data_IF_006281382108
#
_entry.id   IF_006281382108
#
_cell.length_a   1.000
_cell.length_b   1.000
_cell.length_c   1.000
_cell.angle_alpha   90.00
_cell.angle_beta   90.00
_cell.angle_gamma   90.00
#
_symmetry.space_group_name_H-M   'P 1'
#
loop_
_entity.id
_entity.type
_entity.pdbx_description
1 polymer ?
#
# COMPACT_ATOMS: atom_id res chain seq x y z
N UNK A 1 -21.95 -4.79 19.32
CA UNK A 1 -21.66 -5.33 17.75
C UNK A 1 -20.54 -4.56 17.41
N UNK A 2 -19.00 -4.66 17.04
CA UNK A 2 -18.09 -3.37 16.35
C UNK A 2 -18.67 -2.98 14.89
N UNK A 3 -19.13 -1.72 15.05
CA UNK A 3 -19.42 -0.69 13.97
C UNK A 3 -18.79 -1.04 12.93
N UNK A 4 -19.21 -1.64 11.60
CA UNK A 4 -18.53 -1.20 10.25
C UNK A 4 -17.88 0.08 9.51
N UNK A 5 -17.06 0.15 9.42
CA UNK A 5 -16.26 1.08 8.59
C UNK A 5 -17.44 2.01 7.53
N UNK A 6 -18.34 1.94 7.45
CA UNK A 6 -19.37 2.42 6.40
C UNK A 6 -20.18 2.56 7.05
N UNK A 7 -21.08 2.05 8.54
CA UNK A 7 -21.35 2.63 9.28
C UNK A 7 -21.11 3.80 10.03
N UNK A 8 -19.42 3.87 10.05
CA UNK A 8 -18.93 4.94 11.25
C UNK A 8 -18.83 6.06 10.21
N UNK A 9 -18.72 6.01 8.72
CA UNK A 9 -18.24 6.71 7.84
C UNK A 9 -20.07 7.89 7.74
N UNK A 10 -21.09 7.08 7.45
CA UNK A 10 -22.30 7.21 7.21
C UNK A 10 -22.84 8.34 8.75
N UNK A 11 -22.56 7.75 9.80
CA UNK A 11 -22.90 9.05 10.84
C UNK A 11 -21.96 9.89 11.04
N UNK A 12 -20.59 9.73 10.65
CA UNK A 12 -19.59 10.94 10.73
C UNK A 12 -20.29 11.99 9.77
N UNK A 13 -20.89 11.41 8.68
CA UNK A 13 -21.19 12.46 8.12
C UNK A 13 -22.55 13.11 7.84
N UNK A 14 -23.22 12.31 8.61
CA UNK A 14 -24.38 12.91 9.01
C UNK A 14 -23.90 13.74 10.35
N UNK A 15 -23.31 13.71 11.14
CA UNK A 15 -22.51 14.97 12.05
C UNK A 15 -21.91 15.84 11.76
N UNK A 16 -21.81 15.65 10.23
CA UNK A 16 -20.94 17.30 9.96
C UNK A 16 -22.19 18.15 9.85
N UNK A 17 -22.00 19.24 10.39
CA UNK A 17 -22.82 20.67 10.14
C UNK A 17 -23.02 21.38 9.12
N UNK A 18 -24.59 21.26 8.71
CA UNK A 18 -24.46 21.90 7.49
C UNK A 18 -23.93 22.97 6.87
N UNK A 19 -23.74 23.73 7.82
CA UNK A 19 -22.57 25.33 7.11
C UNK A 19 -21.56 24.45 6.78
N UNK A 20 -21.01 23.77 6.91
CA UNK A 20 -19.27 23.26 6.79
C UNK A 20 -19.25 23.52 5.36
N UNK A 21 -18.30 24.22 4.53
CA UNK A 21 -18.15 24.29 3.31
C UNK A 21 -16.50 23.54 3.00
N UNK A 22 -15.88 22.20 2.71
CA UNK A 22 -14.61 21.98 2.23
C UNK A 22 -13.65 23.16 1.57
N UNK A 23 -14.36 23.69 0.31
CA UNK A 23 -13.49 24.56 -0.03
C UNK A 23 -13.36 25.81 0.46
N UNK A 24 -14.03 26.11 1.21
CA UNK A 24 -14.12 27.58 2.21
C UNK A 24 -12.82 27.67 3.19
N UNK A 25 -12.97 25.88 3.77
CA UNK A 25 -11.56 25.26 4.45
C UNK A 25 -10.52 25.64 4.20
N UNK A 26 -9.95 24.75 2.87
CA UNK A 26 -8.97 24.64 2.17
C UNK A 26 -8.46 26.11 1.32
N UNK A 27 -9.29 26.62 1.11
CA UNK A 27 -8.92 27.98 0.51
C UNK A 27 -8.53 28.79 1.60
N UNK A 28 -9.21 29.08 3.04
CA UNK A 28 -8.55 29.75 4.35
C UNK A 28 -7.19 29.43 4.57
N UNK A 29 -6.86 28.11 4.74
CA UNK A 29 -5.93 27.40 4.91
C UNK A 29 -4.69 27.71 4.59
N UNK A 30 -5.34 27.84 3.21
CA UNK A 30 -3.87 28.05 2.15
C UNK A 30 -3.74 29.37 2.14
N UNK A 31 -4.77 30.21 1.91
CA UNK A 31 -4.21 31.87 1.57
C UNK A 31 -3.99 32.46 3.21
N UNK A 32 -4.68 31.83 4.15
CA UNK A 32 -3.62 32.51 5.55
C UNK A 32 -2.59 31.69 5.35
N UNK A 33 -1.90 30.52 5.35
CA UNK A 33 -0.63 30.40 5.59
C UNK A 33 0.12 30.75 4.50
N UNK A 34 -0.20 31.32 3.09
CA UNK A 34 0.72 31.56 1.71
C UNK A 34 0.92 33.20 2.67
N UNK A 35 0.18 33.97 3.16
CA UNK A 35 0.27 35.51 3.48
C UNK A 35 1.00 35.27 4.88
N UNK A 36 0.81 34.88 5.56
CA UNK A 36 1.76 34.14 6.82
C UNK A 36 3.13 33.58 6.36
N UNK A 37 3.20 33.38 5.62
CA UNK A 37 4.68 33.06 5.02
C UNK A 37 5.48 33.98 4.56
N UNK A 38 4.57 34.69 3.48
CA UNK A 38 4.62 35.95 2.92
C UNK A 38 5.37 37.58 3.82
N UNK A 39 4.27 37.29 4.95
CA UNK A 39 4.59 38.18 5.93
C UNK A 39 6.10 37.83 6.97
N UNK A 40 6.58 36.84 7.08
CA UNK A 40 7.42 36.35 7.57
C UNK A 40 8.35 36.67 6.74
N UNK A 41 9.03 36.12 5.50
CA UNK A 41 9.67 36.30 4.59
C UNK A 41 10.03 37.76 3.79
N UNK A 42 8.86 38.66 3.99
CA UNK A 42 9.53 39.89 4.16
C UNK A 42 10.03 40.51 5.17
N UNK A 43 10.19 40.07 5.89
CA UNK A 43 11.57 40.47 6.97
C UNK A 43 13.07 40.13 6.46
N UNK A 44 13.36 39.28 5.30
CA UNK A 44 14.37 38.65 5.55
C UNK A 44 14.71 39.48 4.05
N UNK A 45 16.45 40.30 4.88
CA UNK A 45 16.80 41.00 3.37
C UNK A 45 18.58 40.76 3.52
N UNK A 46 19.29 40.51 2.32
CA UNK A 46 20.59 40.30 1.99
C UNK A 46 20.70 39.17 2.92
N UNK A 47 20.58 38.15 2.97
CA UNK A 47 20.94 37.24 3.56
C UNK A 47 22.34 36.56 2.93
N UNK A 48 22.58 36.18 4.07
CA UNK A 48 24.42 35.77 4.39
C UNK A 48 24.43 33.82 4.34
N UNK A 49 25.55 33.77 3.34
CA UNK A 49 24.97 31.93 2.92
C UNK A 49 24.86 31.25 4.09
N UNK A 50 25.34 31.63 5.36
CA UNK A 50 25.20 30.91 6.33
C UNK A 50 23.84 31.12 6.91
N UNK A 51 23.48 31.94 6.86
CA UNK A 51 21.57 32.02 7.71
C UNK A 51 20.92 31.09 7.12
N UNK A 52 20.84 30.14 5.71
CA UNK A 52 20.16 29.63 4.54
C UNK A 52 20.35 28.13 5.43
N UNK A 53 20.74 28.23 6.42
CA UNK A 53 21.01 26.80 7.19
C UNK A 53 19.55 26.97 8.31
N UNK A 54 19.42 28.09 8.37
CA UNK A 54 17.73 27.99 9.26
C UNK A 54 16.45 27.14 8.55
N UNK A 55 16.82 27.46 6.87
CA UNK A 55 16.01 26.67 6.27
C UNK A 55 15.32 24.85 6.63
N UNK A 56 16.78 24.04 6.71
CA UNK A 56 16.80 22.93 6.81
C UNK A 56 16.66 22.58 8.20
N UNK A 57 17.50 23.77 8.96
CA UNK A 57 17.21 23.08 10.58
C UNK A 57 15.97 23.54 10.72
N UNK A 58 14.85 24.40 10.20
CA UNK A 58 13.69 24.62 10.69
C UNK A 58 12.61 23.22 10.27
N UNK A 59 13.24 23.07 8.38
CA UNK A 59 12.21 21.80 8.45
C UNK A 59 12.48 20.56 9.48
N UNK A 60 13.78 20.30 9.90
CA UNK A 60 13.91 19.11 10.94
C UNK A 60 13.21 19.46 11.77
N UNK A 61 13.26 20.49 12.54
CA UNK A 61 12.82 20.76 13.83
C UNK A 61 11.23 20.67 13.49
N UNK A 62 10.61 21.29 12.41
CA UNK A 62 8.77 20.97 12.09
C UNK A 62 8.81 19.30 11.87
N UNK A 63 9.79 18.47 11.36
CA UNK A 63 9.34 17.44 11.37
C UNK A 63 9.31 16.21 12.26
N UNK A 64 10.22 16.75 13.11
CA UNK A 64 10.56 16.35 14.54
C UNK A 64 9.15 16.70 15.24
N UNK A 65 9.11 17.86 15.20
CA UNK A 65 7.43 18.20 15.52
C UNK A 65 6.53 17.53 15.40
N UNK A 66 6.19 17.00 14.22
CA UNK A 66 5.11 16.63 13.49
C UNK A 66 4.99 14.98 14.49
N UNK A 67 6.22 14.66 14.25
CA UNK A 67 6.46 13.06 14.66
C UNK A 67 6.26 12.73 16.41
N UNK A 68 6.40 13.95 16.86
CA UNK A 68 6.04 13.97 18.60
C UNK A 68 4.62 14.02 18.55
N UNK A 69 4.08 15.36 17.78
CA UNK A 69 2.71 15.38 18.13
C UNK A 69 1.73 14.13 17.99
N UNK A 70 2.00 13.72 16.32
CA UNK A 70 0.77 12.56 15.72
C UNK A 70 1.61 11.48 16.89
N UNK A 71 2.45 10.87 17.10
CA UNK A 71 2.89 9.51 18.09
C UNK A 71 1.71 10.10 19.65
N UNK A 72 2.80 10.90 20.09
CA UNK A 72 2.16 10.99 21.79
C UNK A 72 0.79 12.54 22.08
N UNK A 73 0.09 13.05 20.84
CA UNK A 73 -1.05 13.55 21.27
C UNK A 73 -2.09 13.34 19.83
N UNK A 74 -1.67 12.39 18.83
CA UNK A 74 -2.88 11.98 18.19
C UNK A 74 -3.13 10.39 18.68
N UNK A 75 -2.30 9.85 19.42
CA UNK A 75 -2.58 8.74 19.24
C UNK A 75 -2.34 7.87 20.83
N UNK A 76 -1.87 8.82 21.26
CA UNK A 76 -2.37 8.56 23.18
C UNK A 76 -2.80 9.53 23.65
N UNK A 77 -4.11 9.14 24.79
CA UNK A 77 -4.99 10.08 25.00
C UNK A 77 -4.38 10.86 26.54
N UNK A 78 -3.82 12.02 26.46
CA UNK A 78 -3.30 13.47 27.06
C UNK A 78 -4.80 13.99 27.44
N UNK A 79 -4.52 14.56 28.90
CA UNK A 79 -5.56 15.22 29.81
C UNK A 79 -5.63 16.72 28.74
N UNK A 80 -4.61 17.39 28.33
CA UNK A 80 -4.48 18.60 27.82
C UNK A 80 -4.27 18.62 26.71
N UNK A 81 -4.84 17.81 25.55
CA UNK A 81 -4.90 17.03 23.75
C UNK A 81 -5.86 16.16 23.26
N UNK A 82 -6.93 16.12 24.27
CA UNK A 82 -8.04 15.44 24.24
C UNK A 82 -8.39 15.41 22.63
N UNK A 83 -8.69 16.43 22.28
CA UNK A 83 -9.14 17.19 20.86
C UNK A 83 -8.29 16.49 19.74
N UNK A 84 -6.98 16.45 19.92
CA UNK A 84 -5.94 15.73 19.11
C UNK A 84 -6.28 14.46 18.81
N UNK A 85 -6.21 13.45 19.72
CA UNK A 85 -6.96 12.21 20.15
C UNK A 85 -7.96 12.07 19.55
N UNK A 86 -8.76 12.61 19.75
CA UNK A 86 -10.57 12.41 19.54
C UNK A 86 -10.66 12.79 18.23
N UNK A 87 -9.93 13.46 17.27
CA UNK A 87 -10.00 13.80 16.04
C UNK A 87 -9.09 12.76 15.57
N UNK A 88 -7.60 12.49 15.77
CA UNK A 88 -6.81 11.53 15.06
C UNK A 88 -7.31 10.08 15.11
N UNK A 89 -7.08 9.85 16.63
CA UNK A 89 -7.08 7.99 16.86
C UNK A 89 -8.94 7.82 16.82
N UNK A 90 -10.05 8.95 17.15
CA UNK A 90 -11.01 8.67 16.95
C UNK A 90 -11.63 8.59 16.49
N UNK A 91 -11.75 9.99 15.72
CA UNK A 91 -12.71 9.98 13.82
C UNK A 91 -11.60 9.60 12.51
N UNK A 92 -10.85 10.13 12.35
CA UNK A 92 -9.43 9.87 11.50
C UNK A 92 -9.38 8.25 11.10
N UNK A 93 -8.66 7.60 12.05
CA UNK A 93 -8.55 6.46 12.18
C UNK A 93 -9.67 5.44 11.91
N UNK A 94 -10.73 5.92 12.50
CA UNK A 94 -12.35 5.21 12.28
C UNK A 94 -12.85 5.30 10.71
N UNK A 95 -12.89 6.10 10.37
CA UNK A 95 -13.06 6.47 9.13
C UNK A 95 -12.36 6.15 7.95
N UNK A 96 -10.77 5.87 8.02
CA UNK A 96 -10.26 5.92 7.27
C UNK A 96 -9.17 3.98 8.16
N UNK A 97 -10.24 3.30 7.26
CA UNK A 97 -9.46 1.73 7.68
C UNK A 97 -8.39 1.12 6.84
N UNK A 98 -7.32 -0.24 6.85
CA UNK A 98 -6.93 -0.81 5.83
C UNK A 98 -8.11 -1.27 4.43
N UNK A 99 -8.31 -1.19 3.63
CA UNK A 99 -9.46 -1.11 1.93
C UNK A 99 -10.06 0.06 1.86
N UNK A 100 -10.21 1.07 3.05
CA UNK A 100 -11.11 2.29 2.86
C UNK A 100 -10.15 3.61 2.79
N UNK A 101 -9.25 3.49 2.07
CA UNK A 101 -8.30 4.87 2.58
C UNK A 101 -8.55 5.54 1.79
N UNK A 102 -9.69 5.82 1.00
CA UNK A 102 -9.76 6.94 0.31
C UNK A 102 -11.20 7.72 0.95
N UNK A 103 -11.19 9.17 0.50
CA UNK A 103 -12.28 10.38 0.63
C UNK A 103 -13.49 9.93 -0.46
N UNK A 104 -14.23 9.79 -0.60
CA UNK A 104 -15.82 9.85 -1.47
C UNK A 104 -16.33 11.14 -1.74
N UNK A 105 -16.45 12.31 -1.02
CA UNK A 105 -16.08 13.68 -1.83
C UNK A 105 -15.94 15.08 -0.10
N UNK A 106 -15.63 15.60 -0.90
CA UNK A 106 -15.13 16.97 -0.55
C UNK A 106 -15.27 17.12 0.79
N UNK A 107 -16.50 17.44 1.32
CA UNK A 107 -17.13 17.08 2.64
C UNK A 107 -16.04 16.21 3.59
N UNK A 108 -15.64 15.44 3.24
CA UNK A 108 -15.17 14.00 3.75
C UNK A 108 -13.69 15.05 4.34
N UNK A 109 -13.14 15.95 3.52
CA UNK A 109 -12.01 17.02 4.12
C UNK A 109 -12.26 17.40 5.27
N UNK A 110 -13.55 17.44 5.95
CA UNK A 110 -13.08 17.54 7.83
C UNK A 110 -13.24 16.69 8.44
N UNK A 111 -12.42 15.23 7.91
CA UNK A 111 -11.93 14.44 8.94
C UNK A 111 -10.38 14.49 8.48
N UNK A 112 -10.12 14.99 7.35
CA UNK A 112 -8.32 14.64 7.29
C UNK A 112 -7.89 15.96 7.33
N UNK A 113 -8.54 17.12 7.04
CA UNK A 113 -7.48 18.40 7.56
C UNK A 113 -7.94 18.91 8.63
N UNK A 114 -7.01 19.32 9.31
CA UNK A 114 -7.35 19.93 10.81
C UNK A 114 -8.24 21.54 10.84
N UNK A 115 -8.76 21.56 12.50
CA UNK A 115 -9.64 22.64 12.16
C UNK A 115 -8.81 23.90 11.70
N UNK A 116 -9.87 24.78 10.54
CA UNK A 116 -9.33 25.92 10.11
C UNK A 116 -8.83 26.90 10.81
N UNK A 117 -8.50 26.95 12.41
CA UNK A 117 -8.11 28.00 13.35
C UNK A 117 -6.82 27.17 13.95
N UNK A 118 -6.62 26.46 13.84
CA UNK A 118 -5.21 25.48 14.08
C UNK A 118 -4.32 26.29 13.51
N UNK A 119 -4.28 26.77 11.79
CA UNK A 119 -2.77 27.44 11.46
C UNK A 119 -3.17 28.74 12.18
N UNK A 120 -3.47 28.99 12.06
CA UNK A 120 -4.10 30.45 13.29
C UNK A 120 -3.04 30.21 14.33
N UNK A 121 -3.42 29.52 15.04
CA UNK A 121 -3.08 28.88 16.58
C UNK A 121 -1.56 28.86 16.23
N UNK A 122 -1.12 27.77 15.70
CA UNK A 122 -0.17 27.42 15.45
C UNK A 122 1.03 28.57 14.70
N UNK A 123 0.29 29.94 13.88
CA UNK A 123 1.12 30.81 13.82
C UNK A 123 1.42 31.67 14.77
N UNK A 124 0.23 32.28 15.27
CA UNK A 124 0.04 33.28 16.02
C UNK A 124 0.61 32.56 17.75
N UNK A 125 0.38 31.85 18.66
CA UNK A 125 0.98 30.90 19.79
C UNK A 125 2.28 30.46 19.50
N UNK A 126 2.69 29.69 18.26
CA UNK A 126 3.92 28.55 18.39
C UNK A 126 5.16 30.05 17.37
N UNK A 127 4.58 30.15 16.05
CA UNK A 127 5.80 30.45 15.14
C UNK A 127 6.26 32.05 15.63
N UNK A 128 4.89 32.95 16.10
CA UNK A 128 5.44 33.95 15.86
C UNK A 128 5.87 34.82 17.11
N UNK A 129 5.67 34.12 18.57
CA UNK A 129 6.59 34.27 19.48
C UNK A 129 7.89 33.71 19.33
N UNK A 130 8.54 33.04 18.68
CA UNK A 130 9.89 32.27 18.53
C UNK A 130 10.28 32.92 17.46
N UNK A 131 9.61 33.42 16.58
CA UNK A 131 10.19 34.40 15.05
C UNK A 131 10.36 35.52 16.24
N UNK A 132 9.83 35.86 17.21
CA UNK A 132 10.04 37.20 17.65
C UNK A 132 11.16 37.15 18.54
N UNK A 133 11.44 36.11 19.31
CA UNK A 133 12.60 35.72 19.90
C UNK A 133 13.78 36.03 19.44
N UNK A 134 13.74 35.11 17.97
CA UNK A 134 14.93 34.57 16.73
C UNK A 134 15.11 36.38 16.89
N UNK A 135 14.72 36.97 15.96
CA UNK A 135 14.57 38.59 15.67
C UNK A 135 15.47 39.33 16.55
N UNK A 136 15.54 39.18 17.65
CA UNK A 136 16.48 39.54 18.57
C UNK A 136 17.84 39.25 18.46
N UNK A 137 17.92 38.26 17.62
CA UNK A 137 19.43 37.39 17.58
C UNK A 137 19.50 37.91 16.36
N UNK A 138 18.60 37.81 15.31
CA UNK A 138 19.13 37.99 13.61
C UNK A 138 17.82 37.92 12.93
N UNK A 139 17.35 38.91 12.23
CA UNK A 139 16.40 39.19 11.69
C UNK A 139 15.91 38.33 10.49
N UNK A 140 16.88 37.85 9.72
CA UNK A 140 17.11 37.11 8.21
C UNK A 140 16.99 35.65 8.93
N UNK A 141 17.62 34.75 10.02
CA UNK A 141 17.44 33.73 10.75
C UNK A 141 15.59 33.32 11.18
N UNK A 142 15.36 34.43 11.70
CA UNK A 142 13.85 34.36 12.50
C UNK A 142 12.72 34.51 11.51
N UNK A 143 12.90 35.31 10.38
CA UNK A 143 12.15 35.36 8.96
C UNK A 143 12.12 33.91 8.47
N UNK A 144 13.49 33.59 7.99
CA UNK A 144 13.41 32.21 7.82
C UNK A 144 12.69 31.54 8.31
N UNK A 145 12.73 31.02 9.88
CA UNK A 145 12.14 30.45 10.54
C UNK A 145 10.74 30.30 10.69
N UNK A 146 10.11 31.46 10.46
CA UNK A 146 8.98 31.94 10.69
C UNK A 146 8.08 31.15 9.40
N UNK A 147 8.72 31.69 8.26
CA UNK A 147 7.89 31.35 7.11
C UNK A 147 8.19 29.61 6.66
N UNK A 148 9.34 28.88 7.46
CA UNK A 148 9.73 27.72 6.79
C UNK A 148 8.55 26.43 8.15
N UNK A 149 8.44 26.91 9.34
CA UNK A 149 7.43 26.95 9.83
C UNK A 149 5.88 27.06 9.52
N UNK A 150 5.22 27.33 8.97
CA UNK A 150 3.91 27.39 8.30
C UNK A 150 3.89 26.90 7.15
N UNK A 151 5.16 26.83 6.29
CA UNK A 151 5.35 25.82 5.09
C UNK A 151 4.67 24.55 5.31
N UNK A 152 5.62 24.01 6.54
CA UNK A 152 6.21 22.70 6.97
C UNK A 152 4.18 22.36 7.03
N UNK A 153 4.01 23.37 8.30
CA UNK A 153 2.32 22.91 8.46
C UNK A 153 1.38 22.99 7.22
N UNK A 154 1.15 23.64 6.25
CA UNK A 154 0.73 23.86 4.59
C UNK A 154 1.32 22.41 4.17
N UNK A 155 2.58 21.91 3.87
CA UNK A 155 2.63 20.64 3.71
C UNK A 155 2.28 19.42 4.14
N UNK A 156 2.22 19.47 5.48
CA UNK A 156 1.80 18.57 6.40
C UNK A 156 0.19 18.55 5.76
N UNK A 157 -0.69 19.27 5.72
CA UNK A 157 -2.49 19.31 5.04
C UNK A 157 -2.38 18.96 3.95
N UNK A 158 -1.64 19.84 2.68
CA UNK A 158 -1.45 18.83 1.48
C UNK A 158 -1.18 17.47 1.40
N UNK A 159 -0.23 17.07 2.10
CA UNK A 159 0.57 16.07 1.73
C UNK A 159 -0.25 15.29 2.21
N UNK A 160 -0.92 14.77 3.63
CA UNK A 160 -1.88 14.47 4.51
C UNK A 160 -3.18 14.07 3.88
N UNK A 161 -3.43 14.94 2.91
CA UNK A 161 -5.02 15.53 2.02
C UNK A 161 -4.25 14.07 0.83
N UNK A 162 -3.23 14.50 0.16
CA UNK A 162 -2.55 13.75 -0.85
C UNK A 162 -2.66 11.92 -0.52
N UNK A 163 -2.65 11.69 0.79
CA UNK A 163 -2.32 10.43 0.87
C UNK A 163 -3.98 9.55 1.08
N UNK A 164 -4.97 10.68 1.04
CA UNK A 164 -6.46 9.72 1.05
C UNK A 164 -7.01 10.32 -0.27
N UNK A 165 -5.91 10.99 -1.49
CA UNK A 165 -6.71 11.22 -2.92
C UNK A 165 -7.55 9.57 -3.23
N UNK A 166 -8.90 9.82 -3.90
CA UNK A 166 -9.07 8.13 -5.17
C UNK A 166 -8.34 7.77 -5.85
N UNK A 167 -8.15 6.06 -6.21
CA UNK A 167 -7.66 6.05 -6.99
C UNK A 167 -7.56 6.50 -8.16
N UNK A 168 -6.68 6.80 -9.21
CA UNK A 168 -6.31 7.47 -10.73
C UNK A 168 -6.46 9.25 -10.21
N UNK A 169 -6.23 9.54 -9.57
CA UNK A 169 -6.05 11.13 -9.39
C UNK A 169 -4.50 10.94 -10.12
N UNK A 170 -3.88 11.93 -10.67
CA UNK A 170 -2.54 12.44 -11.21
C UNK A 170 -1.38 11.96 -10.21
N UNK A 171 -1.80 12.94 -8.98
CA UNK A 171 -0.93 13.48 -7.87
C UNK A 171 -0.83 11.85 -7.16
N UNK A 172 -1.64 10.68 -7.22
CA UNK A 172 -1.12 9.71 -6.60
C UNK A 172 -0.12 9.05 -7.42
N UNK A 173 0.23 9.15 -8.70
CA UNK A 173 1.53 8.68 -9.53
C UNK A 173 2.90 9.35 -9.26
N UNK A 174 2.79 10.28 -8.20
CA UNK A 174 4.12 10.83 -8.07
C UNK A 174 4.66 9.49 -7.27
N UNK A 175 6.31 9.61 -7.59
CA UNK A 175 6.95 8.38 -6.87
C UNK A 175 7.08 9.20 -5.04
N UNK A 176 6.88 10.01 -4.90
CA UNK A 176 7.27 10.81 -3.64
C UNK A 176 5.38 10.61 -2.55
N UNK A 177 4.37 10.91 -3.29
CA UNK A 177 3.16 10.54 -2.96
C UNK A 177 2.63 9.89 -2.52
N UNK A 178 3.16 8.33 -3.88
CA UNK A 178 3.04 6.97 -3.79
C UNK A 178 3.66 6.56 -2.28
N UNK A 179 5.22 6.61 -2.42
CA UNK A 179 5.54 6.38 -0.99
C UNK A 179 5.05 6.87 0.20
N UNK A 180 4.68 8.20 0.66
CA UNK A 180 3.77 8.47 1.77
C UNK A 180 2.57 7.86 2.19
N UNK A 181 1.64 7.85 0.61
CA UNK A 181 0.60 7.18 0.68
C UNK A 181 0.95 5.46 1.44
N UNK A 182 1.33 4.98 0.85
CA UNK A 182 1.85 3.18 1.30
C UNK A 182 1.86 3.33 3.29
N UNK A 183 3.65 4.07 2.95
CA UNK A 183 4.03 4.33 4.85
C UNK A 183 2.23 4.79 5.54
N UNK A 184 1.37 6.07 5.10
CA UNK A 184 0.52 6.33 5.83
C UNK A 184 -1.09 4.98 5.97
N UNK A 185 -1.09 4.12 4.61
CA UNK A 185 -1.76 3.01 4.98
C UNK A 185 -1.40 2.19 5.60
N UNK A 186 0.01 2.13 5.58
CA UNK A 186 0.57 1.15 6.46
C UNK A 186 0.17 1.43 8.32
N UNK A 187 0.58 2.86 8.25
CA UNK A 187 0.26 3.28 10.01
C UNK A 187 -1.24 3.24 10.23
N UNK A 188 -2.42 3.05 9.48
CA UNK A 188 -3.90 2.91 9.53
C UNK A 188 -4.21 1.56 9.78
N UNK A 189 -2.98 0.31 9.74
CA UNK A 189 -3.28 -0.89 10.43
C UNK A 189 -3.41 -0.77 11.81
N UNK A 190 -4.54 -1.52 12.84
CA UNK A 190 -4.20 -1.18 14.03
C UNK A 190 -3.32 -1.72 15.24
N UNK A 191 -2.92 -2.72 14.16
CA UNK A 191 -1.57 -3.32 15.17
C UNK A 191 -0.45 -2.30 15.07
N UNK A 192 -0.41 -1.36 13.87
CA UNK A 192 0.87 -0.29 13.85
C UNK A 192 0.36 1.22 13.81
N UNK A 193 -0.82 1.35 14.19
CA UNK A 193 -0.77 3.05 13.94
C UNK A 193 -0.40 3.26 15.61
N UNK A 194 -0.43 2.69 16.90
CA UNK A 194 0.48 3.31 18.04
C UNK A 194 2.10 3.35 17.60
N UNK A 195 2.49 2.72 16.94
CA UNK A 195 3.92 2.23 17.16
C UNK A 195 5.37 2.54 15.46
N UNK A 196 4.27 2.63 14.64
CA UNK A 196 5.19 2.74 13.36
C UNK A 196 4.44 3.76 12.45
N UNK A 197 5.20 4.70 11.72
CA UNK A 197 4.94 5.55 10.17
C UNK A 197 4.46 6.84 10.65
N UNK A 198 4.79 7.49 11.56
CA UNK A 198 4.38 8.57 12.58
C UNK A 198 4.20 10.09 11.67
N UNK A 199 5.70 10.32 10.88
CA UNK A 199 5.67 11.54 9.81
C UNK A 199 4.73 11.02 8.70
N UNK A 200 4.70 12.51 8.12
CA UNK A 200 3.31 12.34 6.82
C UNK A 200 4.40 12.98 5.32
N UNK A 201 5.00 13.86 5.69
CA UNK A 201 5.43 14.71 4.60
C UNK A 201 6.91 13.87 4.10
N UNK A 202 8.07 13.45 5.40
CA UNK A 202 9.07 12.66 5.26
C UNK A 202 9.69 11.79 6.55
N UNK A 203 9.76 10.44 6.21
CA UNK A 203 9.70 9.83 7.29
C UNK A 203 11.11 9.99 7.96
N UNK A 204 11.87 11.02 8.43
CA UNK A 204 13.03 10.93 8.68
C UNK A 204 12.81 10.82 9.90
N UNK A 205 11.97 11.25 11.00
CA UNK A 205 12.31 10.54 12.38
C UNK A 205 11.95 9.34 13.26
N UNK A 206 10.76 8.91 11.88
CA UNK A 206 10.54 7.54 11.78
C UNK A 206 11.85 6.63 11.44
N UNK A 207 12.42 7.16 10.46
CA UNK A 207 14.16 6.02 10.50
C UNK A 207 14.67 6.54 11.56
N UNK A 208 15.21 7.31 11.91
CA UNK A 208 15.98 8.17 13.11
C UNK A 208 15.85 7.08 14.34
N UNK A 209 14.14 7.17 15.31
CA UNK A 209 13.83 6.58 16.29
C UNK A 209 13.35 5.34 15.87
N UNK A 210 13.99 4.43 14.99
CA UNK A 210 13.20 2.82 14.40
C UNK A 210 11.81 2.55 14.20
N UNK A 211 10.94 3.57 14.16
CA UNK A 211 9.91 3.37 14.31
C UNK A 211 9.00 3.53 12.28
N UNK A 212 9.58 3.55 11.80
CA UNK A 212 9.60 3.61 9.81
C UNK A 212 9.38 1.87 9.93
N UNK A 213 8.37 1.30 9.17
CA UNK A 213 7.88 -0.23 9.23
C UNK A 213 7.59 0.64 7.50
N UNK A 214 8.03 -0.36 6.52
CA UNK A 214 7.91 -0.99 5.34
C UNK A 214 7.66 -2.33 4.95
N UNK A 215 6.58 -1.82 4.21
CA UNK A 215 6.01 -3.07 3.49
C UNK A 215 5.38 -2.79 2.16
N UNK A 216 6.31 -3.66 0.37
CA UNK A 216 6.34 -3.26 -0.04
C UNK A 216 4.56 -2.91 -0.85
N UNK A 217 3.97 -2.21 -1.32
CA UNK A 217 2.77 -2.20 -1.59
C UNK A 217 2.20 -3.67 -2.37
N UNK A 218 1.55 -3.87 -1.38
CA UNK A 218 0.43 -4.92 -2.04
C UNK A 218 -0.20 -4.54 -3.14
N UNK A 219 0.64 -4.45 -4.37
CA UNK A 219 0.10 -4.41 -5.88
C UNK A 219 -1.30 -5.71 -5.56
N UNK A 220 -2.92 -5.13 -4.99
CA UNK A 220 -3.20 -6.31 -6.23
C UNK A 220 -2.89 -6.56 -7.58
N UNK A 221 -2.84 -7.76 -7.80
CA UNK A 221 -2.26 -8.22 -9.00
C UNK A 221 -3.22 -7.85 -10.59
N UNK A 222 -3.19 -6.30 -10.19
CA UNK A 222 -3.37 -5.58 -11.92
C UNK A 222 -2.16 -5.59 -12.22
N UNK A 223 -2.16 -6.34 -12.95
CA UNK A 223 -0.96 -6.60 -14.26
C UNK A 223 -1.49 -5.37 -15.03
N UNK A 224 -0.79 -4.26 -14.20
CA UNK A 224 -0.97 -2.74 -14.61
C UNK A 224 0.18 -2.67 -16.29
N UNK A 225 0.86 -3.29 -16.40
CA UNK A 225 1.39 -3.53 -17.64
C UNK A 225 0.97 -5.19 -18.53
N UNK A 226 1.33 -5.01 -19.78
CA UNK A 226 0.53 -5.94 -20.45
C UNK A 226 1.41 -7.15 -20.13
N UNK A 227 1.09 -8.11 -19.37
CA UNK A 227 1.34 -9.25 -18.64
C UNK A 227 2.20 -10.21 -19.72
N UNK A 228 3.20 -10.87 -19.45
CA UNK A 228 3.63 -12.02 -20.31
C UNK A 228 2.53 -13.28 -20.01
N UNK A 229 1.98 -13.70 -21.38
CA UNK A 229 0.30 -14.93 -20.87
C UNK A 229 1.46 -16.11 -21.17
N UNK A 230 1.46 -17.42 -21.00
CA UNK A 230 1.44 -18.41 -21.61
C UNK A 230 0.05 -19.62 -21.08
N UNK A 231 -0.51 -19.70 -22.06
CA UNK A 231 -1.47 -21.06 -22.16
C UNK A 231 -1.34 -22.02 -22.56
N UNK A 232 -1.66 -23.32 -21.70
CA UNK A 232 -1.21 -24.88 -21.88
C UNK A 232 -2.56 -25.55 -21.70
N UNK A 233 -2.85 -26.43 -22.62
CA UNK A 233 -3.89 -27.89 -22.32
C UNK A 233 -3.57 -28.82 -22.41
N UNK A 234 -4.48 -29.14 -21.59
CA UNK A 234 -3.86 -31.29 -21.84
C UNK A 234 -5.06 -31.31 -21.44
N UNK A 235 -5.43 -32.66 -21.94
CA UNK A 235 -6.51 -33.48 -21.20
C UNK A 235 -5.89 -34.81 -20.29
N UNK A 236 -6.59 -35.03 -19.94
CA UNK A 236 -6.17 -35.83 -18.61
C UNK A 236 -7.09 -37.00 -18.52
N UNK A 237 -7.62 -37.88 -17.99
CA UNK A 237 -8.40 -39.00 -17.94
C UNK A 237 -8.75 -38.84 -16.25
N UNK A 238 -9.62 -38.56 -15.95
CA UNK A 238 -10.67 -38.86 -14.49
C UNK A 238 -11.63 -37.67 -14.46
N UNK A 239 -12.21 -37.18 -13.68
CA UNK A 239 -13.19 -35.62 -13.56
C UNK A 239 -12.71 -34.97 -13.50
N UNK A 240 -13.64 -34.00 -14.07
CA UNK A 240 -13.15 -32.48 -13.61
C UNK A 240 -12.78 -32.20 -11.80
N UNK A 241 -13.66 -32.42 -11.07
CA UNK A 241 -13.51 -32.21 -9.82
C UNK A 241 -12.36 -33.46 -9.30
N UNK A 242 -11.84 -34.38 -9.49
CA UNK A 242 -10.51 -34.74 -9.15
C UNK A 242 -9.53 -34.21 -9.39
N UNK A 243 -9.41 -34.09 -11.13
CA UNK A 243 -8.41 -33.09 -11.75
C UNK A 243 -8.05 -32.30 -11.26
N UNK A 244 -8.89 -31.21 -10.97
CA UNK A 244 -8.58 -29.76 -10.38
C UNK A 244 -8.59 -29.99 -8.79
N UNK A 245 -9.09 -31.01 -7.97
CA UNK A 245 -8.68 -31.29 -6.85
C UNK A 245 -7.14 -31.70 -6.28
N UNK A 246 -6.38 -32.15 -7.37
CA UNK A 246 -5.43 -32.95 -7.40
C UNK A 246 -4.39 -31.57 -7.78
N UNK A 247 -4.61 -30.76 -8.96
CA UNK A 247 -3.70 -29.41 -9.39
C UNK A 247 -3.78 -28.08 -8.36
N UNK A 248 -4.81 -28.38 -7.77
CA UNK A 248 -4.92 -27.17 -6.45
C UNK A 248 -4.48 -27.54 -5.11
N UNK A 249 -4.27 -28.77 -5.22
CA UNK A 249 -3.29 -29.15 -3.67
C UNK A 249 -1.46 -29.01 -4.07
N UNK A 250 -1.21 -27.68 -3.69
CA UNK A 250 0.05 -26.77 -3.63
C UNK A 250 1.14 -28.11 -3.26
N UNK A 251 0.99 -28.47 -2.18
CA UNK A 251 1.90 -29.30 -1.38
C UNK A 251 2.84 -30.56 -2.65
N UNK A 252 1.64 -31.03 -3.43
CA UNK A 252 2.13 -31.78 -4.79
C UNK A 252 2.55 -31.07 -6.24
N UNK A 253 2.76 -30.07 -5.88
CA UNK A 253 3.73 -29.36 -7.27
C UNK A 253 4.50 -29.49 -7.23
N UNK A 254 5.86 -30.07 -6.17
CA UNK A 254 7.19 -30.19 -6.45
C UNK A 254 6.55 -31.94 -7.03
N UNK A 255 5.89 -32.66 -7.50
CA UNK A 255 5.93 -33.94 -8.39
C UNK A 255 5.61 -34.35 -10.21
N UNK A 256 4.74 -32.40 -10.12
CA UNK A 256 4.51 -32.99 -11.56
C UNK A 256 4.89 -31.18 -11.92
N UNK A 257 5.76 -29.88 -11.25
CA UNK A 257 6.30 -29.32 -11.77
C UNK A 257 7.45 -28.72 -11.67
N UNK A 258 8.23 -28.63 -12.42
CA UNK A 258 9.53 -29.10 -12.91
C UNK A 258 10.15 -28.07 -11.86
N UNK A 259 9.43 -26.78 -12.14
CA UNK A 259 10.03 -25.47 -11.26
C UNK A 259 9.52 -25.19 -9.79
N UNK A 260 9.15 -26.21 -9.09
CA UNK A 260 8.44 -25.74 -8.07
C UNK A 260 9.58 -27.29 -6.83
N UNK A 261 10.47 -26.26 -6.12
CA UNK A 261 10.99 -27.28 -5.35
C UNK A 261 10.47 -27.63 -4.09
N UNK A 262 9.88 -27.00 -3.20
CA UNK A 262 9.02 -27.07 -1.89
C UNK A 262 8.08 -25.79 -2.12
N UNK A 263 7.14 -26.79 -1.28
CA UNK A 263 5.61 -25.71 -0.99
C UNK A 263 5.26 -26.15 0.05
N UNK A 264 5.39 -25.15 1.38
CA UNK A 264 5.06 -25.16 2.44
C UNK A 264 3.41 -24.71 2.69
N UNK A 265 2.56 -25.57 3.45
CA UNK A 265 1.17 -24.84 3.24
C UNK A 265 0.24 -26.06 4.02
N UNK A 266 -1.11 -26.25 3.51
CA UNK A 266 -1.78 -27.24 3.94
C UNK A 266 -1.79 -27.98 2.60
N UNK A 267 -2.07 -29.68 3.68
CA UNK A 267 -2.23 -30.50 2.73
C UNK A 267 -3.71 -30.57 2.03
N UNK A 268 -4.00 -30.67 1.07
CA UNK A 268 -5.67 -30.84 0.25
C UNK A 268 -5.68 -29.66 -0.90
N UNK A 269 -7.04 -29.78 -1.58
CA UNK A 269 -6.97 -28.51 -2.12
C UNK A 269 -6.88 -27.11 -1.48
N UNK A 270 -6.59 -26.01 -1.84
CA UNK A 270 -6.56 -25.16 -1.79
C UNK A 270 -7.50 -23.80 -2.00
N UNK A 271 -8.40 -23.35 -0.85
CA UNK A 271 -9.63 -22.40 -0.65
C UNK A 271 -9.41 -20.67 -1.07
N UNK A 272 -10.50 -20.29 -1.78
CA UNK A 272 -9.97 -18.45 -1.59
C UNK A 272 -9.50 -18.24 -0.55
N UNK A 273 -8.76 -17.04 -0.40
CA UNK A 273 -7.93 -16.39 1.00
C UNK A 273 -6.77 -17.64 1.69
N UNK A 274 -6.68 -18.56 1.34
CA UNK A 274 -5.52 -19.39 1.90
C UNK A 274 -4.43 -19.19 0.82
N UNK A 275 -3.20 -18.79 1.65
CA UNK A 275 -1.81 -18.40 1.65
C UNK A 275 -0.87 -19.62 2.19
N UNK A 276 0.19 -19.74 1.06
CA UNK A 276 1.14 -20.71 1.16
C UNK A 276 2.47 -20.03 0.16
N UNK A 277 3.86 -20.45 0.70
CA UNK A 277 4.87 -20.69 0.23
C UNK A 277 5.86 -21.11 -0.61
N UNK A 278 6.23 -21.06 -1.55
CA UNK A 278 7.23 -21.87 -2.49
C UNK A 278 8.60 -21.00 -2.93
N UNK A 279 8.88 -22.36 -3.03
CA UNK A 279 10.56 -21.89 -3.24
C UNK A 279 10.43 -22.78 -4.70
N UNK A 280 11.12 -21.85 -5.39
CA UNK A 280 10.95 -22.27 -6.81
C UNK A 280 12.94 -21.79 -7.33
N UNK A 281 13.02 -22.61 -8.66
CA UNK A 281 13.73 -22.59 -9.55
C UNK A 281 13.38 -22.81 -10.56
N UNK A 282 12.96 -21.34 -11.35
CA UNK A 282 12.46 -21.08 -11.88
C UNK A 282 13.89 -19.87 -13.56
N UNK A 283 13.92 -20.23 -14.68
CA UNK A 283 15.05 -19.66 -15.58
C UNK A 283 16.34 -20.17 -15.35
N UNK A 284 16.41 -21.13 -14.37
CA UNK A 284 17.72 -21.38 -13.49
C UNK A 284 18.08 -20.43 -12.67
N UNK A 285 17.04 -19.94 -12.03
CA UNK A 285 17.77 -19.12 -10.83
C UNK A 285 16.25 -19.56 -9.62
N UNK A 286 17.03 -19.92 -8.73
CA UNK A 286 15.79 -20.25 -7.45
C UNK A 286 15.54 -18.57 -7.02
N UNK A 287 14.08 -18.87 -6.65
CA UNK A 287 13.72 -17.74 -5.73
C UNK A 287 12.55 -18.06 -5.19
N UNK A 288 11.94 -17.40 -4.65
CA UNK A 288 10.91 -17.86 -3.49
C UNK A 288 9.35 -16.44 -3.94
N UNK A 289 7.90 -17.96 -3.50
CA UNK A 289 6.91 -16.87 -3.78
C UNK A 289 6.45 -17.12 -2.87
N UNK A 290 5.36 -16.19 -2.44
CA UNK A 290 4.24 -15.77 -1.65
C UNK A 290 3.07 -15.79 -1.95
N UNK A 291 2.38 -17.02 -1.93
CA UNK A 291 1.06 -17.20 -2.72
C UNK A 291 -0.30 -16.97 -2.03
N UNK A 292 -1.68 -16.89 -2.78
CA UNK A 292 -2.87 -16.17 -2.30
C UNK A 292 -3.71 -16.88 -3.25
N UNK A 293 -4.62 -17.48 -2.71
CA UNK A 293 -5.66 -18.17 -4.06
C UNK A 293 -6.35 -17.03 -3.49
N UNK A 294 -7.48 -16.80 -4.88
CA UNK A 294 -8.16 -15.65 -5.34
C UNK A 294 -9.51 -16.59 -5.56
N UNK A 295 -10.11 -17.67 -5.80
CA UNK A 295 -10.79 -18.44 -6.50
C UNK A 295 -10.77 -19.88 -6.23
N UNK A 296 -11.85 -20.48 -5.89
CA UNK A 296 -11.76 -22.23 -5.64
C UNK A 296 -13.12 -22.57 -6.25
N UNK A 297 -13.70 -22.89 -7.71
CA UNK A 297 -14.74 -23.53 -8.00
C UNK A 297 -14.53 -24.88 -8.11
N UNK A 298 -15.06 -25.86 -7.28
CA UNK A 298 -15.03 -27.41 -7.60
C UNK A 298 -14.83 -27.97 -8.93
N UNK A 299 -14.01 -28.26 -9.46
CA UNK A 299 -13.94 -29.34 -10.94
C UNK A 299 -14.58 -28.19 -12.05
N UNK A 300 -14.04 -26.92 -11.86
CA UNK A 300 -14.55 -25.68 -12.71
C UNK A 300 -13.36 -25.06 -13.21
N UNK A 301 -12.96 -24.29 -11.97
CA UNK A 301 -11.70 -23.17 -11.81
C UNK A 301 -10.75 -23.29 -10.51
N UNK A 302 -9.81 -22.76 -10.62
CA UNK A 302 -8.74 -22.23 -9.54
C UNK A 302 -8.07 -21.32 -9.76
N UNK A 303 -8.09 -20.23 -9.03
CA UNK A 303 -6.96 -18.99 -9.58
C UNK A 303 -6.24 -19.04 -8.11
N UNK A 304 -5.15 -17.84 -8.12
CA UNK A 304 -3.92 -18.18 -7.10
C UNK A 304 -3.32 -16.75 -7.82
N UNK A 305 -2.65 -16.04 -6.86
CA UNK A 305 -1.73 -14.70 -7.35
C UNK A 305 -0.41 -15.13 -6.36
N UNK A 306 0.68 -14.55 -6.85
CA UNK A 306 1.78 -14.80 -6.38
C UNK A 306 2.62 -13.90 -6.35
N UNK A 307 3.90 -13.57 -5.62
CA UNK A 307 4.80 -12.56 -5.65
C UNK A 307 5.74 -13.18 -5.38
N UNK A 308 7.16 -12.61 -6.16
CA UNK A 308 8.47 -13.19 -5.81
C UNK A 308 9.73 -12.47 -5.52
N UNK A 309 11.11 -12.66 -5.48
CA UNK A 309 12.28 -11.87 -5.82
C UNK A 309 11.91 -10.93 -7.03
N UNK A 310 12.67 -9.89 -6.82
CA UNK A 310 12.70 -9.27 -8.39
C UNK A 310 12.11 -8.12 -8.55
N UNK A 311 10.53 -8.32 -7.68
CA UNK A 311 9.14 -7.30 -8.40
C UNK A 311 8.64 -7.90 -9.68
N UNK A 312 9.06 -9.74 -9.26
CA UNK A 312 7.87 -10.69 -9.68
C UNK A 312 6.65 -10.63 -9.27
N UNK A 313 5.37 -10.61 -9.89
CA UNK A 313 3.98 -10.74 -9.82
C UNK A 313 3.25 -11.69 -11.09
N UNK A 314 2.73 -12.50 -10.41
CA UNK A 314 1.92 -13.58 -11.58
C UNK A 314 0.92 -13.64 -11.04
N UNK A 315 -0.16 -14.37 -12.08
CA UNK A 315 -1.58 -15.20 -11.73
C UNK A 315 -1.22 -16.08 -12.17
N UNK A 316 -1.78 -17.51 -11.19
CA UNK A 316 -2.19 -18.92 -12.05
C UNK A 316 -3.49 -18.73 -12.02
N UNK A 317 -4.06 -19.70 -13.44
CA UNK A 317 -5.34 -19.59 -13.29
C UNK A 317 -5.66 -21.33 -13.42
N UNK A 318 -6.43 -22.42 -13.27
CA UNK A 318 -6.63 -23.48 -14.05
C UNK A 318 -8.18 -23.48 -13.89
N UNK A 319 -8.25 -24.18 -15.37
CA UNK A 319 -9.72 -24.17 -15.71
C UNK A 319 -9.93 -25.73 -15.77
N UNK A 320 -11.21 -26.57 -15.75
CA UNK A 320 -11.48 -27.73 -16.15
C UNK A 320 -12.66 -28.17 -16.49
N UNK A 321 -12.60 -28.90 -17.78
CA UNK A 321 -14.24 -29.04 -18.38
C UNK A 321 -14.12 -30.40 -18.79
N UNK A 322 -15.32 -31.03 -18.55
CA UNK A 322 -15.75 -32.54 -19.33
C UNK A 322 -15.32 -32.50 -20.86
N UNK A 323 -14.21 -33.48 -21.11
CA UNK A 323 -14.33 -33.56 -22.27
C UNK A 323 -13.95 -35.38 -22.88
N UNK A 324 -14.75 -35.51 -23.16
CA UNK A 324 -15.04 -37.19 -23.43
C UNK A 324 -15.07 -38.07 -22.50
N UNK A 325 -14.30 -38.72 -21.49
CA UNK A 325 -14.24 -39.42 -20.50
C UNK A 325 -13.37 -39.17 -19.51
N UNK A 326 -12.74 -37.88 -19.93
CA UNK A 326 -12.16 -36.87 -19.16
C UNK A 326 -12.24 -35.35 -18.82
N UNK A 327 -10.89 -35.41 -18.69
CA UNK A 327 -11.29 -33.42 -18.42
C UNK A 327 -9.72 -33.33 -19.43
N UNK A 328 -10.67 -31.71 -19.90
CA UNK A 328 -9.75 -30.89 -20.86
C UNK A 328 -9.31 -30.13 -19.65
N UNK A 329 -8.06 -29.73 -19.24
CA UNK A 329 -7.30 -29.23 -18.48
C UNK A 329 -6.64 -27.53 -18.86
N UNK A 330 -6.94 -26.74 -18.31
CA UNK A 330 -6.26 -25.19 -19.15
C UNK A 330 -5.72 -24.66 -17.90
N UNK A 331 -4.19 -24.49 -18.24
CA UNK A 331 -3.65 -23.67 -17.51
C UNK A 331 -3.06 -22.38 -17.72
N UNK A 332 -3.51 -21.12 -17.31
CA UNK A 332 -3.00 -19.82 -17.96
C UNK A 332 -1.81 -19.05 -16.65
N UNK A 333 -1.00 -19.00 -17.01
CA UNK A 333 0.00 -18.77 -16.30
C UNK A 333 0.01 -16.65 -16.94
N UNK A 334 -0.05 -15.96 -16.14
CA UNK A 334 0.09 -14.26 -16.11
C UNK A 334 1.33 -13.89 -15.21
N UNK A 335 2.39 -13.17 -16.08
CA UNK A 335 3.36 -12.76 -15.31
C UNK A 335 4.14 -11.01 -15.88
N UNK A 336 4.21 -10.94 -14.94
CA UNK A 336 5.06 -9.45 -15.11
C UNK A 336 6.41 -9.18 -13.80
N UNK A 337 7.27 -8.40 -14.64
CA UNK A 337 8.08 -8.07 -13.86
C UNK A 337 8.31 -6.24 -13.65
N UNK A 338 8.13 -5.59 -12.15
CA UNK A 338 8.65 -4.52 -12.06
C UNK A 338 9.76 -3.53 -12.31
N UNK A 339 10.89 -4.18 -12.57
CA UNK A 339 12.62 -3.73 -13.12
C UNK A 339 12.29 -3.57 -14.43
N UNK A 340 13.07 -2.63 -14.71
CA UNK A 340 13.13 -2.45 -16.64
C UNK A 340 14.09 -3.71 -16.86
N UNK A 341 15.15 -3.62 -16.13
CA UNK A 341 16.53 -4.77 -16.67
C UNK A 341 15.64 -6.42 -16.66
N UNK A 342 15.46 -6.45 -15.38
CA UNK A 342 14.69 -7.95 -15.28
C UNK A 342 13.73 -8.21 -16.81
N UNK A 343 12.92 -6.71 -17.36
CA UNK A 343 11.58 -7.05 -18.26
C UNK A 343 12.48 -6.67 -19.21
N UNK A 344 13.39 -6.46 -19.78
CA UNK A 344 14.34 -6.70 -20.82
C UNK A 344 14.86 -8.22 -20.85
N UNK A 345 15.45 -8.90 -19.71
CA UNK A 345 16.24 -10.12 -19.55
C UNK A 345 14.69 -11.03 -19.88
N UNK A 346 13.34 -10.80 -19.44
CA UNK A 346 12.49 -11.72 -19.69
C UNK A 346 12.29 -11.91 -21.20
N UNK A 347 12.29 -10.77 -21.85
CA UNK A 347 12.02 -10.60 -23.37
C UNK A 347 12.62 -11.18 -24.29
N UNK A 348 14.15 -11.01 -23.84
CA UNK A 348 15.11 -11.72 -24.63
C UNK A 348 15.31 -13.24 -23.97
N UNK A 349 15.10 -13.79 -22.86
CA UNK A 349 16.39 -14.95 -22.55
C UNK A 349 14.95 -15.45 -21.59
N UNK A 350 14.57 -15.22 -20.84
CA UNK A 350 13.64 -15.97 -19.75
C UNK A 350 12.35 -16.01 -20.12
N UNK A 351 11.26 -15.65 -20.66
CA UNK A 351 10.09 -15.88 -21.90
C UNK A 351 10.46 -17.33 -22.48
N UNK A 352 11.15 -17.76 -23.54
CA UNK A 352 10.96 -19.11 -24.00
C UNK A 352 11.42 -20.42 -23.08
N UNK A 353 12.12 -19.55 -22.06
CA UNK A 353 12.49 -21.18 -21.13
C UNK A 353 11.38 -21.08 -20.04
N UNK A 354 10.48 -20.60 -19.56
CA UNK A 354 9.33 -20.27 -18.79
C UNK A 354 8.41 -21.15 -19.60
N UNK A 355 8.46 -20.87 -21.02
CA UNK A 355 7.43 -21.09 -21.79
C UNK A 355 7.70 -22.94 -21.90
N UNK A 356 8.86 -23.05 -22.01
CA UNK A 356 9.15 -24.15 -22.07
C UNK A 356 9.05 -25.34 -20.79
N UNK A 357 9.37 -24.93 -19.64
CA UNK A 357 9.16 -25.39 -18.37
C UNK A 357 7.62 -25.47 -18.10
N UNK A 358 6.81 -24.17 -18.08
CA UNK A 358 5.71 -24.41 -18.23
C UNK A 358 4.60 -25.65 -19.29
N UNK A 359 5.61 -25.45 -20.25
CA UNK A 359 4.57 -26.92 -21.20
C UNK A 359 4.80 -28.21 -20.79
N UNK A 360 6.30 -28.36 -20.02
CA UNK A 360 6.86 -29.76 -19.48
C UNK A 360 6.06 -29.71 -18.24
N UNK A 361 5.52 -29.25 -17.48
CA UNK A 361 4.83 -28.98 -16.27
C UNK A 361 3.66 -29.49 -16.79
N UNK A 362 2.99 -29.38 -17.66
CA UNK A 362 1.84 -29.73 -18.20
C UNK A 362 1.29 -31.24 -18.45
N UNK A 363 2.76 -31.63 -19.14
CA UNK A 363 2.85 -33.46 -19.45
C UNK A 363 3.00 -33.91 -18.38
N UNK A 364 3.89 -33.73 -17.41
CA UNK A 364 3.93 -34.11 -16.37
C UNK A 364 2.55 -34.48 -15.18
N UNK A 365 2.00 -33.04 -15.33
CA UNK A 365 0.42 -33.03 -14.68
C UNK A 365 -0.18 -34.39 -14.76
N UNK A 366 -0.26 -34.39 -16.51
CA UNK A 366 -1.16 -35.53 -17.12
C UNK A 366 -0.95 -36.67 -16.80
N UNK A 367 0.76 -37.29 -16.41
CA UNK A 367 0.61 -38.34 -15.71
C UNK A 367 0.89 -38.61 -14.28
N UNK A 368 1.48 -37.64 -13.55
CA UNK A 368 1.07 -37.67 -12.05
C UNK A 368 -0.62 -37.67 -11.52
N UNK A 369 -1.30 -36.86 -12.17
CA UNK A 369 -2.88 -36.89 -12.18
C UNK A 369 -2.99 -38.22 -11.99
N UNK A 370 -3.17 -38.80 -13.08
CA UNK A 370 -3.53 -40.50 -13.82
C UNK A 370 -3.33 -41.26 -12.91
N UNK A 371 -1.92 -40.96 -12.63
CA UNK A 371 -1.39 -42.28 -11.98
C UNK A 371 -2.41 -42.21 -10.58
N UNK A 372 -2.09 -40.70 -9.52
CA UNK A 372 -2.95 -40.96 -8.60
C UNK A 372 -4.68 -41.04 -8.54
N UNK A 373 -5.21 -40.92 -9.59
CA UNK A 373 -6.74 -41.13 -9.65
C UNK A 373 -6.65 -42.78 -9.60
N UNK A 374 -6.35 -43.17 -10.35
CA UNK A 374 -5.93 -44.46 -10.58
C UNK A 374 -5.39 -45.40 -8.91
N UNK A 375 -4.60 -44.85 -8.58
CA UNK A 375 -4.16 -45.36 -6.92
C UNK A 375 -5.14 -45.15 -6.28
N UNK A 376 -6.34 -44.10 -6.10
CA UNK A 376 -7.38 -43.95 -5.28
C UNK A 376 -8.72 -44.51 -5.51
N UNK A 377 -8.77 -44.83 -7.04
CA UNK A 377 -9.74 -45.37 -7.20
C UNK A 377 -11.14 -44.95 -7.82
N UNK A 378 -11.13 -43.51 -8.01
CA UNK A 378 -11.63 -42.32 -8.51
C UNK A 378 -12.03 -42.40 -9.87
N UNK A 379 -12.06 -43.75 -10.37
CA UNK A 379 -11.91 -43.40 -12.18
C UNK A 379 -13.88 -43.21 -12.37
N UNK A 380 -13.81 -42.24 -13.17
CA UNK A 380 -15.40 -41.96 -14.12
C UNK A 380 -16.46 -41.93 -12.73
#
# INVERSE_FOLDING_TARGET
MRQTTEAFRARYRADIHPLYNPWLHGVFVLLFGLLAIGAFWNTVHQVHPLEWLAVPLTLLFFNFGVYVVHRHLGHHKKRLARMFYARHAGDHHSFFTPGHMTYDNARDWRVILFPAWLIVLHTLVITAPAWWLLAQLNGNVAGLFGGCMVLGYLAYEVFHACEHLPPGNPLTRLPWIRQMRRLHELHHRRELMQERNFNIVFPLMDYLFGTLHWEPEQAPPNLTRTPTRLQHVVDIAGNPLAVLAYASTATRWPEWHPSSLKVDGQSGPLYAGARFEEDIRAGGREGHLSWEVDEYLPGRRWSARARGDHGLSLVVTYECEAFGDGTRFVRTLEYCFSGVLMRIANRLLLKRRIEHESAQSMLALREMAQKHLASTGVTA
#
